data_IF_829065957961
#
_entry.id   IF_829065957961
#
_cell.length_a   1.000
_cell.length_b   1.000
_cell.length_c   1.000
_cell.angle_alpha   90.00
_cell.angle_beta   90.00
_cell.angle_gamma   90.00
#
_symmetry.space_group_name_H-M   'P 1'
#
loop_
_entity.id
_entity.type
_entity.pdbx_description
1 polymer ?
#
# COMPACT_ATOMS: atom_id res chain seq x y z
N UNK A 1 -1.87 -35.77 -45.11
CA UNK A 1 -2.46 -35.40 -45.19
C UNK A 1 -2.73 -35.17 -43.92
N UNK A 2 -3.64 -34.27 -42.90
CA UNK A 2 -4.24 -33.47 -42.76
C UNK A 2 -4.01 -32.39 -41.30
N UNK A 3 -3.07 -31.30 -41.39
CA UNK A 3 -3.57 -30.64 -39.97
C UNK A 3 -4.69 -29.67 -40.26
N UNK A 4 -5.94 -29.86 -39.32
CA UNK A 4 -6.41 -28.16 -38.96
C UNK A 4 -7.36 -28.33 -38.04
N UNK A 5 -7.40 -27.50 -36.77
CA UNK A 5 -8.68 -26.86 -36.58
C UNK A 5 -8.74 -27.47 -34.86
N UNK A 6 -7.91 -26.47 -34.06
CA UNK A 6 -8.27 -26.17 -32.70
C UNK A 6 -8.31 -24.85 -33.06
N UNK A 7 -9.29 -24.00 -32.78
CA UNK A 7 -9.72 -22.36 -33.04
C UNK A 7 -8.94 -21.91 -31.65
N UNK A 8 -8.20 -21.06 -31.76
CA UNK A 8 -7.66 -20.08 -31.06
C UNK A 8 -8.99 -19.28 -30.21
N UNK A 9 -8.95 -19.61 -29.09
CA UNK A 9 -9.72 -18.93 -27.85
C UNK A 9 -9.37 -17.72 -27.67
N UNK A 10 -10.06 -16.47 -28.27
CA UNK A 10 -9.54 -15.09 -27.99
C UNK A 10 -9.39 -14.89 -26.51
N UNK A 11 -8.26 -14.37 -26.23
CA UNK A 11 -7.78 -13.85 -25.15
C UNK A 11 -8.51 -12.33 -25.09
N UNK A 12 -9.09 -12.54 -23.96
CA UNK A 12 -10.62 -11.53 -23.68
C UNK A 12 -9.41 -10.08 -22.50
N UNK A 13 -9.22 -9.07 -23.10
CA UNK A 13 -8.61 -7.54 -23.08
C UNK A 13 -8.30 -7.21 -21.53
N UNK A 14 -8.74 -8.14 -20.56
CA UNK A 14 -8.69 -7.74 -19.29
C UNK A 14 -7.24 -8.23 -18.63
N UNK A 15 -6.60 -9.45 -19.18
CA UNK A 15 -5.71 -9.87 -18.86
C UNK A 15 -4.36 -9.24 -19.10
N UNK A 16 -4.39 -7.63 -19.89
CA UNK A 16 -3.15 -7.14 -20.06
C UNK A 16 -2.92 -6.38 -18.68
N UNK A 17 -3.71 -5.92 -17.66
CA UNK A 17 -3.61 -5.00 -16.53
C UNK A 17 -2.49 -5.38 -15.32
N UNK A 18 -2.64 -7.14 -15.56
CA UNK A 18 -1.53 -7.25 -14.09
C UNK A 18 -0.27 -7.56 -14.53
N UNK A 19 0.60 -7.28 -15.76
CA UNK A 19 1.49 -7.12 -16.12
C UNK A 19 2.14 -5.59 -16.56
N UNK A 20 1.35 -4.63 -16.24
CA UNK A 20 1.39 -3.09 -16.47
C UNK A 20 2.22 -2.37 -14.94
N UNK A 21 2.03 -3.15 -13.83
CA UNK A 21 2.79 -2.20 -12.63
C UNK A 21 4.14 -2.29 -12.67
N UNK A 22 4.54 -3.86 -13.14
CA UNK A 22 5.85 -4.12 -13.23
C UNK A 22 6.47 -3.59 -14.48
N UNK A 23 6.07 -3.12 -15.39
CA UNK A 23 6.92 -2.37 -16.53
C UNK A 23 6.75 -1.36 -16.14
N UNK A 24 6.31 -0.48 -15.31
CA UNK A 24 6.55 0.93 -15.23
C UNK A 24 7.40 2.01 -14.15
N UNK A 25 8.29 0.69 -13.46
CA UNK A 25 9.17 0.89 -12.86
C UNK A 25 10.69 0.50 -13.38
N UNK A 26 10.67 -0.20 -14.91
CA UNK A 26 12.31 -0.48 -15.42
C UNK A 26 12.16 -0.19 -16.53
N UNK A 27 11.00 1.03 -17.45
CA UNK A 27 11.51 2.61 -18.59
C UNK A 27 11.14 3.59 -18.14
N UNK A 28 12.85 4.03 -17.91
CA UNK A 28 13.25 4.79 -18.46
C UNK A 28 13.04 5.77 -19.09
N UNK A 29 12.62 7.18 -19.62
CA UNK A 29 12.57 7.77 -20.87
C UNK A 29 11.45 7.16 -21.99
N UNK A 30 10.31 7.58 -21.52
CA UNK A 30 9.57 7.62 -23.41
C UNK A 30 8.22 8.73 -23.13
N UNK A 31 7.84 9.55 -23.91
CA UNK A 31 7.64 10.51 -24.27
C UNK A 31 6.01 9.95 -24.87
N UNK A 32 4.67 10.08 -23.87
CA UNK A 32 3.97 9.51 -23.76
C UNK A 32 2.73 10.23 -23.44
N UNK A 33 1.62 10.48 -24.15
CA UNK A 33 1.36 11.52 -24.51
C UNK A 33 -0.17 11.24 -23.16
N UNK A 34 -0.05 12.40 -22.22
CA UNK A 34 -0.85 13.06 -21.52
C UNK A 34 -2.45 12.56 -21.86
N UNK A 35 -3.29 11.49 -21.22
CA UNK A 35 -4.36 11.50 -21.23
C UNK A 35 -5.51 12.29 -19.64
N UNK A 36 -6.21 13.21 -20.02
CA UNK A 36 -7.09 14.00 -19.08
C UNK A 36 -7.04 13.35 -17.72
N UNK A 37 -7.33 11.64 -17.25
CA UNK A 37 -7.46 11.30 -15.81
C UNK A 37 -5.83 11.04 -15.25
N UNK A 38 -4.90 11.71 -15.80
CA UNK A 38 -3.38 11.78 -15.76
C UNK A 38 -3.29 12.85 -14.72
N UNK A 39 -4.23 13.97 -14.75
CA UNK A 39 -3.95 14.99 -14.03
C UNK A 39 -4.67 15.46 -12.84
N UNK A 40 -5.64 14.50 -12.43
CA UNK A 40 -5.94 14.97 -10.88
C UNK A 40 -4.65 13.58 -10.04
N UNK A 41 -4.06 13.09 -10.64
CA UNK A 41 -2.61 12.36 -10.00
C UNK A 41 -1.39 12.91 -9.92
N UNK A 42 -1.69 13.33 -10.98
CA UNK A 42 -0.01 14.42 -11.35
C UNK A 42 -0.37 15.23 -10.01
N UNK A 43 -1.18 16.28 -10.25
CA UNK A 43 -1.45 17.50 -9.31
C UNK A 43 -1.53 17.21 -7.94
N UNK A 44 -2.34 15.97 -7.73
CA UNK A 44 -1.97 15.40 -6.17
C UNK A 44 -0.21 15.10 -5.38
N UNK A 45 0.11 14.41 -6.41
CA UNK A 45 1.50 14.15 -5.95
C UNK A 45 1.97 15.51 -6.21
N UNK A 46 2.04 16.21 -6.91
CA UNK A 46 2.78 18.03 -7.32
C UNK A 46 1.96 18.54 -5.55
N UNK A 47 0.72 18.71 -4.89
CA UNK A 47 0.71 18.75 -3.49
C UNK A 47 1.05 18.39 -2.66
N UNK A 48 1.56 16.70 -2.60
CA UNK A 48 1.97 16.45 -1.52
C UNK A 48 3.36 16.92 -1.35
N UNK A 49 3.84 17.12 -3.19
CA UNK A 49 6.00 17.78 -3.04
C UNK A 49 5.76 19.09 -1.71
N UNK A 50 4.51 19.58 -2.75
CA UNK A 50 4.77 21.00 -2.15
C UNK A 50 4.76 21.59 -0.60
N UNK A 51 4.02 20.06 0.05
CA UNK A 51 4.10 20.28 1.42
C UNK A 51 5.10 19.62 2.32
N UNK A 52 5.83 18.77 2.02
CA UNK A 52 6.88 18.30 2.42
C UNK A 52 8.22 19.13 2.70
N UNK A 53 8.70 19.27 3.56
CA UNK A 53 9.69 20.22 4.37
C UNK A 53 11.25 20.28 3.02
N UNK A 54 11.55 21.08 2.91
CA UNK A 54 12.51 21.19 1.70
C UNK A 54 13.86 20.27 2.67
N UNK A 55 13.84 19.32 1.45
CA UNK A 55 15.11 18.52 2.17
C UNK A 55 16.40 18.84 1.72
N UNK A 56 17.49 19.41 2.72
CA UNK A 56 18.68 20.02 2.52
C UNK A 56 19.35 19.53 1.05
N UNK A 57 19.82 20.80 0.45
CA UNK A 57 20.53 20.55 -1.38
C UNK A 57 21.67 19.58 -0.93
N UNK A 58 21.58 18.23 -1.88
CA UNK A 58 23.03 17.55 -1.74
C UNK A 58 24.10 17.74 -2.15
N UNK A 59 24.98 18.58 -1.90
CA UNK A 59 26.27 19.19 -2.57
C UNK A 59 26.91 17.97 -3.39
N UNK A 60 26.59 18.10 -5.04
CA UNK A 60 27.47 16.89 -5.46
C UNK A 60 29.42 17.39 -5.46
N UNK A 61 29.64 16.44 -4.79
CA UNK A 61 31.00 16.10 -5.04
C UNK A 61 31.51 15.14 -4.55
N UNK A 62 32.34 13.76 -5.02
CA UNK A 62 32.59 12.78 -4.44
C UNK A 62 32.14 11.48 -4.76
N UNK A 63 32.60 10.63 -5.24
CA UNK A 63 31.70 8.98 -5.50
C UNK A 63 31.08 8.89 -3.96
N UNK A 64 29.98 8.94 -3.79
CA UNK A 64 29.03 8.18 -2.72
C UNK A 64 29.18 6.63 -3.11
N UNK A 65 30.16 6.01 -2.72
CA UNK A 65 29.74 4.40 -3.00
C UNK A 65 28.85 3.80 -1.63
N UNK A 66 27.21 3.77 -2.39
CA UNK A 66 26.88 3.69 -1.06
C UNK A 66 26.73 2.13 -0.49
N UNK A 67 27.56 2.41 0.67
CA UNK A 67 28.18 1.39 1.43
C UNK A 67 26.40 1.03 2.29
N UNK A 68 25.81 0.07 2.13
CA UNK A 68 24.70 -0.63 2.56
C UNK A 68 24.77 0.01 3.98
N UNK A 69 24.70 1.44 4.68
CA UNK A 69 24.22 1.35 5.81
C UNK A 69 23.51 2.72 5.66
N UNK A 70 22.29 2.21 5.72
CA UNK A 70 20.97 2.88 6.64
C UNK A 70 21.50 3.20 7.80
N UNK A 71 21.45 4.25 8.68
CA UNK A 71 21.96 4.61 10.06
C UNK A 71 20.97 2.85 11.15
N UNK A 72 22.10 2.70 11.42
CA UNK A 72 21.64 1.70 12.26
C UNK A 72 20.49 1.86 13.65
N UNK A 73 19.74 1.72 13.53
CA UNK A 73 18.72 2.70 14.25
C UNK A 73 19.29 1.37 15.55
N UNK A 74 19.82 2.31 16.62
CA UNK A 74 20.07 1.99 18.00
C UNK A 74 18.47 2.20 18.48
N UNK A 75 17.65 0.24 18.65
CA UNK A 75 16.36 0.04 18.72
C UNK A 75 15.72 0.73 19.57
N UNK A 76 14.98 1.70 20.39
CA UNK A 76 14.32 1.85 21.02
C UNK A 76 12.79 0.94 20.11
N UNK A 77 12.84 -0.20 20.58
CA UNK A 77 11.90 -1.45 20.23
C UNK A 77 10.44 -0.93 20.03
N UNK A 78 9.65 -0.02 18.87
CA UNK A 78 8.36 0.33 19.10
C UNK A 78 7.49 -0.79 19.71
N UNK A 79 7.11 -0.48 20.76
CA UNK A 79 6.17 -0.83 21.24
C UNK A 79 4.86 -0.96 20.96
N UNK A 80 4.42 -2.43 19.87
CA UNK A 80 3.19 -3.22 19.10
C UNK A 80 1.98 -2.43 19.73
N UNK A 81 1.74 -2.64 20.40
CA UNK A 81 0.72 -1.99 21.33
C UNK A 81 0.57 -0.58 21.41
N UNK A 82 1.47 0.11 21.15
CA UNK A 82 1.19 1.37 21.23
C UNK A 82 0.72 1.78 20.09
N UNK A 83 1.72 1.07 18.86
CA UNK A 83 1.75 1.81 17.15
C UNK A 83 0.44 1.14 16.96
N UNK A 84 -0.11 0.37 17.26
CA UNK A 84 -1.53 -0.69 16.84
C UNK A 84 -2.41 0.26 17.00
N UNK A 85 -2.15 0.81 18.85
CA UNK A 85 -3.72 1.94 19.64
C UNK A 85 -3.52 2.93 18.51
N UNK A 86 -2.43 3.77 18.51
CA UNK A 86 -2.31 5.04 17.72
C UNK A 86 -3.20 4.37 16.55
N UNK A 87 -2.77 4.12 15.46
CA UNK A 87 -3.11 3.66 14.08
C UNK A 87 -4.83 3.91 14.25
N UNK A 88 -5.25 2.85 15.53
CA UNK A 88 -6.65 2.53 15.72
C UNK A 88 -7.52 4.10 16.50
N UNK A 89 -7.30 4.22 17.01
CA UNK A 89 -7.46 5.95 17.50
C UNK A 89 -7.57 6.94 16.25
N UNK A 90 -6.89 6.98 15.64
CA UNK A 90 -6.57 7.64 14.57
C UNK A 90 -7.58 7.60 13.11
N UNK A 91 -7.60 5.98 12.77
CA UNK A 91 -9.00 5.48 12.28
C UNK A 91 -10.27 5.61 12.89
N UNK A 92 -10.11 5.35 13.54
CA UNK A 92 -11.57 5.01 14.52
C UNK A 92 -12.43 6.70 15.10
N UNK A 93 -11.40 7.65 14.96
CA UNK A 93 -11.84 8.97 15.19
C UNK A 93 -12.85 9.64 14.20
N UNK A 94 -12.57 9.29 12.97
CA UNK A 94 -13.27 9.42 11.52
C UNK A 94 -14.07 8.56 11.05
N UNK A 95 -13.81 7.37 10.97
CA UNK A 95 -14.53 6.12 11.17
C UNK A 95 -15.17 5.16 11.68
N UNK A 96 -15.78 5.64 12.85
CA UNK A 96 -16.11 5.16 13.84
C UNK A 96 -16.89 3.52 13.86
N UNK A 97 -17.42 3.52 12.43
CA UNK A 97 -17.52 1.61 12.25
C UNK A 97 -16.44 0.70 11.35
N UNK A 98 -15.53 1.46 11.59
CA UNK A 98 -14.23 1.00 11.12
C UNK A 98 -13.66 -0.34 11.93
N UNK A 99 -13.25 -1.01 11.22
CA UNK A 99 -12.79 -2.89 12.09
C UNK A 99 -11.42 -2.40 11.76
N UNK A 100 -10.67 -2.84 12.53
CA UNK A 100 -9.28 -3.47 11.62
C UNK A 100 -8.80 -4.37 12.14
N UNK A 101 -8.28 -5.11 11.13
CA UNK A 101 -7.42 -6.37 11.29
C UNK A 101 -5.93 -6.44 11.15
N UNK A 102 -5.06 -6.52 11.96
CA UNK A 102 -3.57 -6.82 11.80
C UNK A 102 -3.10 -7.75 11.46
N UNK A 103 -2.39 -8.27 10.62
CA UNK A 103 -1.76 -9.92 9.91
C UNK A 103 -0.65 -9.58 9.30
N UNK A 104 -0.27 -10.54 8.45
CA UNK A 104 1.15 -10.58 7.97
C UNK A 104 2.26 -11.26 9.02
N UNK A 105 3.69 -10.67 8.95
CA UNK A 105 5.28 -11.63 9.27
C UNK A 105 5.14 -10.96 11.02
N UNK A 106 5.07 -9.59 10.87
CA UNK A 106 4.67 -9.24 12.38
C UNK A 106 3.35 -10.10 13.58
N UNK A 107 2.61 -10.36 12.76
CA UNK A 107 1.23 -10.64 13.79
C UNK A 107 1.52 -12.25 13.88
N UNK A 108 2.66 -12.89 13.15
CA UNK A 108 3.03 -14.14 14.04
C UNK A 108 4.40 -14.23 14.76
N UNK A 109 4.80 -13.42 15.10
CA UNK A 109 5.91 -13.31 15.53
C UNK A 109 7.59 -13.65 14.35
N UNK A 110 7.08 -13.43 13.22
CA UNK A 110 7.97 -13.87 12.49
C UNK A 110 8.85 -12.54 11.42
N UNK A 111 8.35 -11.95 11.90
CA UNK A 111 9.17 -10.50 11.61
C UNK A 111 10.65 -10.14 11.86
N UNK A 112 11.12 -9.49 10.83
CA UNK A 112 12.16 -9.11 10.60
C UNK A 112 12.04 -7.34 11.28
N UNK A 113 13.20 -7.03 11.72
CA UNK A 113 12.82 -5.46 12.11
C UNK A 113 12.84 -4.35 11.04
N UNK A 114 13.11 -5.00 10.01
CA UNK A 114 12.37 -4.22 8.44
C UNK A 114 11.01 -4.31 7.93
N UNK A 115 10.49 -5.07 8.70
CA UNK A 115 9.17 -5.92 8.23
C UNK A 115 7.94 -4.66 8.57
N UNK A 116 7.26 -4.91 7.38
CA UNK A 116 6.19 -3.69 7.31
C UNK A 116 5.24 -3.97 8.74
N UNK A 117 4.05 -3.47 8.84
CA UNK A 117 3.18 -3.42 9.44
C UNK A 117 1.59 -4.10 8.79
N UNK A 118 1.15 -4.80 8.60
CA UNK A 118 0.23 -4.94 8.14
C UNK A 118 -1.01 -5.12 8.45
N UNK A 119 -1.92 -4.14 8.00
CA UNK A 119 -3.38 -3.71 8.18
C UNK A 119 -4.23 -3.99 7.13
N UNK A 120 -5.65 -4.76 7.73
CA UNK A 120 -6.81 -4.42 6.90
C UNK A 120 -7.72 -3.43 7.28
N UNK A 121 -8.49 -2.68 6.89
CA UNK A 121 -9.35 -1.68 7.68
C UNK A 121 -10.58 -1.65 6.65
N UNK A 122 -11.84 -1.72 7.61
CA UNK A 122 -13.12 -2.60 6.89
C UNK A 122 -14.26 -1.62 7.32
N UNK A 123 -15.19 -0.56 6.74
CA UNK A 123 -16.08 0.48 6.72
C UNK A 123 -17.20 -0.29 6.46
N UNK A 124 -18.56 0.59 6.78
CA UNK A 124 -19.82 0.04 6.68
C UNK A 124 -19.95 1.09 6.27
N UNK A 125 -18.95 2.32 5.83
CA UNK A 125 -18.78 3.64 5.26
C UNK A 125 -19.23 3.41 3.50
N UNK A 126 -19.51 4.54 2.49
CA UNK A 126 -19.18 4.66 1.13
C UNK A 126 -17.59 5.45 1.42
N UNK A 127 -16.83 4.03 0.95
CA UNK A 127 -15.65 4.43 0.63
C UNK A 127 -15.53 4.97 -1.39
N UNK A 128 -15.38 6.48 -1.17
CA UNK A 128 -15.27 7.52 -2.27
C UNK A 128 -14.07 7.24 -2.27
N UNK A 129 -13.24 7.56 -3.64
CA UNK A 129 -12.04 7.42 -3.61
C UNK A 129 -11.34 8.70 -2.93
N UNK A 130 -12.19 10.07 -2.78
CA UNK A 130 -10.96 10.94 -1.57
C UNK A 130 -11.38 10.44 -0.05
N UNK A 131 -12.28 9.79 0.32
CA UNK A 131 -12.09 9.20 1.59
C UNK A 131 -11.07 7.95 1.43
N UNK A 132 -10.59 7.59 0.89
CA UNK A 132 -9.50 6.32 0.36
C UNK A 132 -8.19 6.92 0.66
N UNK A 133 -8.33 8.42 0.36
CA UNK A 133 -6.80 9.08 0.19
C UNK A 133 -6.49 9.66 1.50
N UNK A 134 -8.01 10.27 1.96
CA UNK A 134 -7.98 10.51 3.53
C UNK A 134 -7.64 9.97 4.75
N UNK A 135 -7.85 8.49 4.85
CA UNK A 135 -7.94 7.35 5.49
C UNK A 135 -5.79 7.25 5.27
N UNK A 136 -5.58 7.12 3.96
CA UNK A 136 -3.94 6.95 3.50
C UNK A 136 -3.66 7.65 3.87
N UNK A 137 -3.81 9.01 3.82
CA UNK A 137 -2.59 10.09 4.03
C UNK A 137 -2.26 10.27 6.12
N UNK A 138 -3.73 10.10 6.92
CA UNK A 138 -3.69 9.58 8.14
C UNK A 138 -2.49 8.36 8.56
N UNK A 139 -2.60 7.42 7.84
CA UNK A 139 -1.80 6.45 8.19
C UNK A 139 -0.58 6.54 7.87
N UNK A 140 -0.46 7.49 6.59
CA UNK A 140 1.27 7.66 6.58
C UNK A 140 1.47 8.95 7.16
N UNK A 141 0.79 9.66 8.23
CA UNK A 141 0.94 10.75 9.07
C UNK A 141 1.92 10.05 10.13
N UNK A 142 1.12 8.75 10.30
CA UNK A 142 1.67 7.97 11.28
C UNK A 142 3.30 7.47 10.84
N UNK A 143 3.08 6.87 9.99
CA UNK A 143 4.33 6.35 9.12
C UNK A 143 5.64 7.15 9.62
N UNK A 144 5.38 8.12 9.03
CA UNK A 144 6.48 9.94 9.07
C UNK A 144 6.19 9.67 10.44
N UNK A 145 5.72 9.96 11.62
CA UNK A 145 5.71 10.52 12.94
C UNK A 145 6.96 9.12 13.89
N UNK A 146 6.32 7.91 13.04
CA UNK A 146 6.97 6.69 13.89
C UNK A 146 8.06 6.11 12.85
N UNK A 147 8.73 6.43 11.78
CA UNK A 147 9.10 5.91 11.00
C UNK A 147 9.46 4.35 10.81
N UNK A 148 7.66 3.90 10.76
CA UNK A 148 7.66 2.82 10.89
C UNK A 148 6.85 2.51 9.86
N UNK A 149 7.01 1.14 8.71
CA UNK A 149 6.30 1.37 7.37
C UNK A 149 4.66 0.28 7.57
N UNK A 150 3.94 0.96 7.23
CA UNK A 150 2.42 0.75 7.68
C UNK A 150 2.14 -0.14 5.91
N UNK A 151 1.48 -0.75 5.95
CA UNK A 151 0.87 -1.17 4.55
C UNK A 151 -0.18 -1.44 4.87
N UNK A 152 -1.29 -0.65 4.24
CA UNK A 152 -2.79 -0.68 4.78
C UNK A 152 -3.44 -0.92 3.34
N UNK A 153 -3.92 -1.81 3.45
CA UNK A 153 -5.17 -2.16 2.52
C UNK A 153 -6.72 -1.79 3.06
N UNK A 154 -7.62 -0.95 2.12
CA UNK A 154 -9.12 -0.69 2.68
C UNK A 154 -10.21 -1.20 1.39
N UNK A 155 -11.32 -1.93 2.37
CA UNK A 155 -12.19 -1.81 1.60
C UNK A 155 -13.65 -1.88 2.67
N UNK A 156 -14.38 -1.77 2.00
CA UNK A 156 -15.79 -1.79 2.63
C UNK A 156 -16.24 -3.20 3.83
N UNK A 157 -17.11 -3.26 4.55
CA UNK A 157 -17.22 -4.56 4.77
C UNK A 157 -18.22 -5.64 3.55
N UNK A 158 -18.76 -4.74 2.89
CA UNK A 158 -19.71 -5.75 1.89
C UNK A 158 -18.23 -6.21 1.24
N UNK A 159 -17.56 -5.57 0.40
CA UNK A 159 -16.75 -5.91 -0.36
C UNK A 159 -15.64 -7.10 0.09
N UNK A 160 -15.30 -7.41 1.50
CA UNK A 160 -14.72 -8.02 1.92
C UNK A 160 -15.35 -9.44 2.20
N UNK A 161 -17.10 -9.67 2.14
CA UNK A 161 -17.38 -10.46 2.07
C UNK A 161 -17.97 -10.94 1.19
N UNK A 162 -17.69 -10.39 0.15
CA UNK A 162 -18.18 -10.91 -1.62
C UNK A 162 -17.21 -12.37 -2.00
N UNK A 163 -18.43 -12.88 -2.55
CA UNK A 163 -17.88 -14.46 -2.43
C UNK A 163 -16.58 -14.73 -3.40
N UNK A 164 -16.12 -13.27 -4.39
CA UNK A 164 -15.15 -13.36 -5.33
C UNK A 164 -13.95 -12.95 -4.69
N UNK A 165 -14.11 -11.91 -3.15
CA UNK A 165 -13.06 -11.72 -2.61
C UNK A 165 -12.50 -13.08 -1.38
N UNK A 166 -13.50 -13.86 -1.54
CA UNK A 166 -13.11 -15.20 -0.67
C UNK A 166 -12.18 -15.82 -1.09
N UNK A 167 -12.04 -16.13 -2.12
CA UNK A 167 -11.56 -16.79 -3.38
C UNK A 167 -10.04 -16.37 -3.19
N UNK A 168 -9.63 -15.19 -2.77
CA UNK A 168 -8.20 -13.85 -3.28
C UNK A 168 -7.21 -15.03 -2.15
N UNK A 169 -6.04 -15.50 -2.51
CA UNK A 169 -4.77 -15.78 -1.35
C UNK A 169 -5.03 -14.44 -0.35
N UNK A 170 -5.20 -13.39 -0.87
CA UNK A 170 -4.95 -12.01 0.07
C UNK A 170 -6.43 -12.53 1.23
N UNK A 171 -7.31 -12.52 0.75
CA UNK A 171 -8.54 -12.90 1.63
C UNK A 171 -8.05 -14.32 2.81
N UNK A 172 -7.73 -15.49 2.26
CA UNK A 172 -7.58 -16.72 2.99
C UNK A 172 -6.20 -16.50 3.72
N UNK A 173 -5.56 -15.68 3.11
CA UNK A 173 -4.17 -15.08 4.39
C UNK A 173 -4.56 -14.32 5.89
N UNK A 174 -5.70 -13.16 5.61
CA UNK A 174 -5.71 -12.45 6.18
C UNK A 174 -7.13 -13.11 7.25
N UNK A 175 -8.08 -14.05 7.01
CA UNK A 175 -8.77 -14.75 7.60
C UNK A 175 -8.22 -15.82 8.37
N UNK A 176 -6.69 -16.78 8.14
CA UNK A 176 -5.75 -17.39 8.81
C UNK A 176 -5.45 -16.88 9.75
N UNK A 177 -4.81 -15.53 9.50
CA UNK A 177 -3.87 -14.94 10.49
C UNK A 177 -4.51 -13.60 11.01
N UNK A 178 -5.35 -12.73 10.40
CA UNK A 178 -5.67 -11.60 11.55
C UNK A 178 -5.60 -11.77 12.89
N UNK A 179 -5.10 -10.83 13.85
CA UNK A 179 -5.78 -10.38 14.61
C UNK A 179 -6.79 -8.88 14.68
N UNK A 180 -7.65 -9.42 15.26
CA UNK A 180 -9.01 -7.60 15.56
C UNK A 180 -8.07 -6.59 16.64
N UNK A 181 -7.68 -5.56 16.20
CA UNK A 181 -7.48 -4.58 17.39
C UNK A 181 -8.14 -3.17 17.04
#
# INVERSE_FOLDING_TARGET
MLLKNIAPCKLNKRQSRANGFRTLMENGTGKGKKTKQNSVLEKWADEIIRRLPKLPKLRKSGAIRIRQQRPFRETEQMNQNKLLSDIKNSVISEYPSAKMIFYGSRSKGREKDWSDWDILILTDENLTENRKIELHNKIFEIELATGEIIHSVIHTKREWQDPLMRITPFYQNVAREGTVI
#
